data_IF_141384440825
#
_entry.id   IF_141384440825
#
_cell.length_a   1.000
_cell.length_b   1.000
_cell.length_c   1.000
_cell.angle_alpha   90.00
_cell.angle_beta   90.00
_cell.angle_gamma   90.00
#
_symmetry.space_group_name_H-M   'P 1'
#
loop_
_entity.id
_entity.type
_entity.pdbx_description
1 polymer ?
#
# COMPACT_ATOMS: atom_id res chain seq x y z
N UNK A 1 -68.76 -56.96 5.73
CA UNK A 1 -68.84 -57.46 4.48
C UNK A 1 -67.84 -57.12 3.74
N UNK A 2 -67.00 -58.49 3.62
CA UNK A 2 -66.19 -58.28 2.71
C UNK A 2 -64.21 -57.77 2.57
N UNK A 3 -63.47 -58.71 2.77
CA UNK A 3 -62.79 -59.43 2.20
C UNK A 3 -62.28 -58.37 0.69
N UNK A 4 -60.31 -58.09 0.49
CA UNK A 4 -59.97 -59.04 0.53
C UNK A 4 -58.09 -58.71 0.45
N UNK A 5 -57.49 -59.27 0.80
CA UNK A 5 -56.00 -59.43 0.74
C UNK A 5 -55.25 -59.99 -0.45
N UNK A 6 -54.72 -59.84 -0.86
CA UNK A 6 -54.23 -59.79 -2.25
C UNK A 6 -52.35 -60.13 -2.48
N UNK A 7 -52.16 -60.99 -1.46
CA UNK A 7 -50.90 -61.22 -1.41
C UNK A 7 -50.26 -61.48 -3.29
N UNK A 8 -49.19 -61.23 -3.92
CA UNK A 8 -48.81 -61.20 -4.99
C UNK A 8 -47.23 -62.44 -4.92
N UNK A 9 -47.75 -63.07 -4.93
CA UNK A 9 -46.71 -64.32 -5.37
C UNK A 9 -44.99 -63.94 -6.73
N UNK A 10 -44.23 -64.13 -5.65
CA UNK A 10 -43.16 -63.67 -6.86
C UNK A 10 -42.56 -65.07 -6.93
N UNK A 11 -42.65 -64.92 -8.66
CA UNK A 11 -42.15 -65.95 -9.41
C UNK A 11 -40.84 -65.79 -9.44
N UNK A 12 -39.56 -66.67 -8.31
CA UNK A 12 -38.30 -66.78 -8.37
C UNK A 12 -37.89 -67.49 -10.37
N UNK A 13 -38.04 -66.72 -11.46
CA UNK A 13 -37.33 -67.15 -12.77
C UNK A 13 -35.85 -67.73 -11.83
N UNK A 14 -35.50 -68.60 -11.90
CA UNK A 14 -34.02 -68.86 -11.88
C UNK A 14 -33.52 -69.04 -13.20
N UNK A 15 -33.20 -67.52 -14.02
CA UNK A 15 -31.88 -67.36 -15.18
C UNK A 15 -31.14 -68.13 -14.81
N UNK A 16 -30.82 -69.32 -15.60
CA UNK A 16 -29.45 -69.89 -15.88
C UNK A 16 -28.75 -69.29 -16.74
N UNK A 17 -27.87 -68.37 -16.35
CA UNK A 17 -26.78 -67.36 -16.74
C UNK A 17 -25.68 -68.45 -17.28
N UNK A 18 -25.75 -68.76 -18.94
CA UNK A 18 -24.70 -69.40 -19.82
C UNK A 18 -23.13 -68.94 -19.38
N UNK A 19 -22.43 -70.24 -19.53
CA UNK A 19 -21.14 -69.56 -19.04
C UNK A 19 -20.51 -68.52 -19.86
N UNK A 20 -20.86 -67.98 -21.03
CA UNK A 20 -20.31 -67.03 -21.97
C UNK A 20 -21.00 -65.94 -21.70
N UNK A 21 -22.17 -65.88 -20.83
CA UNK A 21 -22.57 -64.34 -20.66
C UNK A 21 -22.35 -63.91 -19.26
N UNK A 22 -21.83 -64.45 -18.58
CA UNK A 22 -20.92 -64.47 -17.20
C UNK A 22 -19.63 -63.80 -17.10
N UNK A 23 -18.53 -64.26 -18.53
CA UNK A 23 -17.12 -64.19 -19.56
C UNK A 23 -17.61 -62.61 -19.77
N UNK A 24 -18.96 -62.41 -20.77
CA UNK A 24 -18.67 -60.87 -21.69
C UNK A 24 -19.34 -59.69 -20.29
N UNK A 25 -19.95 -60.35 -18.73
CA UNK A 25 -20.70 -59.43 -18.08
C UNK A 25 -19.36 -59.06 -17.38
N UNK A 26 -17.99 -59.71 -17.01
CA UNK A 26 -17.07 -59.76 -16.36
C UNK A 26 -16.02 -58.79 -17.03
N UNK A 27 -15.83 -58.40 -18.62
CA UNK A 27 -15.39 -57.80 -18.78
C UNK A 27 -15.66 -56.28 -19.44
N UNK A 28 -16.99 -56.18 -19.20
CA UNK A 28 -17.73 -54.44 -19.21
C UNK A 28 -17.93 -54.32 -17.73
N UNK A 29 -17.56 -54.53 -16.96
CA UNK A 29 -17.02 -54.43 -14.99
C UNK A 29 -15.83 -54.24 -15.32
N UNK A 30 -15.00 -54.82 -15.88
CA UNK A 30 -13.56 -54.56 -15.95
C UNK A 30 -13.21 -53.10 -16.54
N UNK A 31 -14.16 -53.11 -17.79
CA UNK A 31 -13.69 -51.98 -18.70
C UNK A 31 -14.21 -50.70 -18.02
N UNK A 32 -15.44 -50.63 -17.19
CA UNK A 32 -15.90 -49.61 -16.87
C UNK A 32 -14.96 -49.44 -15.14
N UNK A 33 -14.38 -50.17 -14.59
CA UNK A 33 -13.79 -49.91 -13.63
C UNK A 33 -12.63 -49.18 -14.52
N UNK A 34 -11.48 -50.02 -15.36
CA UNK A 34 -10.69 -49.09 -15.64
C UNK A 34 -10.96 -47.77 -16.19
N UNK A 35 -12.17 -47.39 -16.86
CA UNK A 35 -11.69 -46.22 -17.07
C UNK A 35 -12.12 -45.33 -15.84
N UNK A 36 -13.27 -45.84 -15.01
CA UNK A 36 -13.41 -45.03 -13.76
C UNK A 36 -11.99 -44.33 -12.82
N UNK A 37 -11.05 -45.17 -13.03
CA UNK A 37 -9.60 -45.44 -13.05
C UNK A 37 -8.83 -44.25 -13.45
N UNK A 38 -8.85 -44.39 -14.56
CA UNK A 38 -8.30 -43.11 -15.92
C UNK A 38 -8.66 -41.96 -15.57
N UNK A 39 -10.08 -41.59 -15.32
CA UNK A 39 -10.89 -40.51 -14.87
C UNK A 39 -10.70 -39.70 -14.16
N UNK A 40 -10.87 -40.30 -12.77
CA UNK A 40 -10.25 -40.48 -11.54
C UNK A 40 -8.78 -39.68 -11.96
N UNK A 41 -7.84 -40.32 -12.29
CA UNK A 41 -6.33 -39.57 -12.15
C UNK A 41 -6.34 -39.06 -12.86
N UNK A 42 -6.42 -38.58 -14.27
CA UNK A 42 -6.69 -37.17 -14.99
C UNK A 42 -7.39 -36.19 -13.90
N UNK A 43 -8.47 -36.30 -13.16
CA UNK A 43 -8.87 -35.22 -12.61
C UNK A 43 -8.17 -35.20 -11.19
N UNK A 44 -7.07 -35.60 -10.65
CA UNK A 44 -6.23 -35.71 -9.66
C UNK A 44 -4.60 -34.76 -10.37
N UNK A 45 -4.24 -35.21 -11.63
CA UNK A 45 -2.97 -34.55 -12.64
C UNK A 45 -3.96 -32.72 -12.58
N UNK A 46 -5.37 -32.40 -13.16
CA UNK A 46 -5.49 -31.93 -13.01
C UNK A 46 -5.85 -30.87 -11.49
N UNK A 47 -6.47 -31.05 -11.12
CA UNK A 47 -6.43 -31.05 -9.73
C UNK A 47 -4.85 -30.27 -9.24
N UNK A 48 -4.06 -31.39 -9.42
CA UNK A 48 -2.48 -30.53 -8.82
C UNK A 48 -1.69 -29.51 -9.71
N UNK A 49 -2.24 -29.57 -10.94
CA UNK A 49 -1.26 -28.54 -11.75
C UNK A 49 -2.06 -27.34 -11.73
N UNK A 50 -3.80 -27.53 -11.43
CA UNK A 50 -4.16 -25.99 -11.25
C UNK A 50 -3.90 -25.17 -9.77
N UNK A 51 -3.38 -26.20 -8.85
CA UNK A 51 -2.37 -26.01 -7.51
C UNK A 51 -1.45 -25.26 -7.46
N UNK A 52 -0.55 -25.97 -8.34
CA UNK A 52 0.66 -25.20 -9.09
C UNK A 52 0.58 -23.70 -9.61
N UNK A 53 -0.08 -23.68 -10.78
CA UNK A 53 -0.71 -22.40 -11.25
C UNK A 53 -1.23 -21.41 -10.19
N UNK A 54 -2.15 -21.96 -9.51
CA UNK A 54 -2.92 -20.80 -8.41
C UNK A 54 -1.30 -20.32 -7.82
N UNK A 55 -0.30 -20.90 -6.77
CA UNK A 55 0.48 -21.00 -6.25
C UNK A 55 1.29 -19.93 -7.20
N UNK A 56 1.98 -20.25 -8.22
CA UNK A 56 2.85 -19.37 -9.23
C UNK A 56 2.07 -18.08 -9.58
N UNK A 57 1.02 -17.69 -9.84
CA UNK A 57 0.36 -16.53 -9.73
C UNK A 57 0.29 -15.80 -8.35
N UNK A 58 -0.19 -16.48 -6.82
CA UNK A 58 -0.35 -15.59 -6.18
C UNK A 58 1.79 -15.34 -5.99
N UNK A 59 2.16 -15.76 -5.91
CA UNK A 59 3.76 -15.73 -5.85
C UNK A 59 3.87 -14.27 -6.99
N UNK A 60 3.67 -14.59 -7.81
CA UNK A 60 3.87 -13.26 -8.65
C UNK A 60 3.51 -12.10 -8.38
N UNK A 61 2.12 -12.36 -8.34
CA UNK A 61 1.52 -10.89 -7.25
C UNK A 61 1.81 -10.60 -6.16
N UNK A 62 2.67 -11.50 -4.96
CA UNK A 62 2.73 -10.91 -4.16
C UNK A 62 3.98 -9.74 -4.34
N UNK A 63 5.04 -10.57 -5.46
CA UNK A 63 6.17 -9.83 -5.84
C UNK A 63 5.43 -8.29 -6.49
N UNK A 64 4.56 -8.13 -7.53
CA UNK A 64 4.49 -7.41 -8.12
C UNK A 64 4.25 -6.14 -6.63
N UNK A 65 3.42 -6.72 -6.08
CA UNK A 65 2.45 -5.77 -4.63
C UNK A 65 4.01 -5.15 -3.93
N UNK A 66 5.13 -5.88 -3.66
CA UNK A 66 6.27 -5.64 -3.24
C UNK A 66 7.07 -4.36 -3.97
N UNK A 67 6.95 -4.71 -5.00
CA UNK A 67 7.75 -4.06 -6.18
C UNK A 67 7.17 -2.32 -5.85
N UNK A 68 5.53 -2.29 -5.95
CA UNK A 68 4.97 -1.66 -6.62
C UNK A 68 4.69 -1.38 -5.02
N UNK A 69 4.67 -1.28 -4.06
CA UNK A 69 4.99 -0.12 -2.31
C UNK A 69 6.51 0.04 -2.51
N UNK A 70 7.36 -0.22 -2.87
CA UNK A 70 8.76 -0.08 -2.38
C UNK A 70 8.87 1.02 -3.64
N UNK A 71 8.25 0.98 -4.75
CA UNK A 71 8.44 2.52 -5.82
C UNK A 71 7.30 3.70 -5.18
N UNK A 72 6.05 3.53 -4.38
CA UNK A 72 5.21 4.25 -3.87
C UNK A 72 6.13 4.45 -2.46
N UNK A 73 6.90 3.88 -1.90
CA UNK A 73 7.66 4.55 -0.52
C UNK A 73 8.63 5.81 -1.49
N UNK A 74 9.61 5.15 -2.37
CA UNK A 74 10.93 5.87 -3.26
C UNK A 74 10.32 6.97 -4.24
N UNK A 75 9.15 7.07 -4.80
CA UNK A 75 8.28 8.29 -4.88
C UNK A 75 8.08 9.00 -3.93
N UNK A 76 7.89 8.70 -2.73
CA UNK A 76 7.31 9.69 -1.82
C UNK A 76 8.46 10.17 -0.95
N UNK A 77 9.33 9.90 -0.81
CA UNK A 77 10.44 10.11 -0.03
C UNK A 77 11.17 11.09 -1.39
N UNK A 78 11.23 10.78 -2.40
CA UNK A 78 11.38 12.00 -3.70
C UNK A 78 11.05 13.10 -3.23
N UNK A 79 9.70 13.06 -3.46
CA UNK A 79 8.60 14.42 -3.32
C UNK A 79 9.17 14.80 -2.14
N UNK A 80 9.06 14.13 -0.77
CA UNK A 80 9.39 14.93 0.48
C UNK A 80 10.64 15.48 0.59
N UNK A 81 12.02 15.04 0.15
CA UNK A 81 12.92 15.56 -0.81
C UNK A 81 13.57 16.90 -1.15
N UNK A 82 12.41 17.24 -2.07
CA UNK A 82 12.26 17.49 -3.41
C UNK A 82 11.71 18.97 -2.48
N UNK A 83 10.46 18.54 -1.57
CA UNK A 83 9.57 19.76 -1.13
C UNK A 83 10.40 20.14 0.29
N UNK A 84 11.50 19.67 0.88
CA UNK A 84 12.14 19.95 2.14
C UNK A 84 13.56 20.78 1.20
N UNK A 85 13.73 20.84 -0.30
CA UNK A 85 14.69 21.47 -0.52
C UNK A 85 14.29 22.79 -1.22
N UNK A 86 12.84 22.55 -2.03
CA UNK A 86 12.53 23.91 -1.63
C UNK A 86 12.00 24.66 -0.59
N UNK A 87 11.71 24.19 0.21
CA UNK A 87 11.44 24.74 1.70
C UNK A 87 12.70 25.73 2.22
N UNK A 88 14.11 24.73 2.13
CA UNK A 88 15.28 25.28 2.56
C UNK A 88 16.17 26.32 1.49
N UNK A 89 15.49 26.62 0.37
CA UNK A 89 15.61 27.50 -0.59
C UNK A 89 15.11 28.79 0.40
N UNK A 90 13.97 28.48 -0.11
CA UNK A 90 13.08 29.48 0.41
C UNK A 90 13.49 30.22 1.82
N UNK A 91 13.84 29.35 3.46
CA UNK A 91 14.43 29.92 4.10
C UNK A 91 15.86 30.60 4.10
N UNK A 92 16.89 30.63 3.74
CA UNK A 92 17.70 30.52 2.57
C UNK A 92 17.58 32.04 2.21
N UNK A 93 16.38 32.72 1.74
CA UNK A 93 16.00 33.69 1.06
C UNK A 93 15.82 34.37 1.90
N UNK A 94 15.03 34.37 2.71
CA UNK A 94 14.18 35.03 4.54
C UNK A 94 15.64 34.93 5.23
N UNK A 95 16.98 34.40 5.15
CA UNK A 95 17.91 34.88 6.09
C UNK A 95 18.69 35.82 5.54
N UNK A 96 18.36 35.72 4.13
CA UNK A 96 19.37 36.66 3.22
C UNK A 96 18.73 38.30 3.50
N UNK A 97 17.44 38.28 3.17
CA UNK A 97 16.50 39.09 3.44
C UNK A 97 17.04 39.71 5.19
N UNK A 98 16.47 39.09 6.46
CA UNK A 98 16.98 39.30 7.19
C UNK A 98 18.36 40.47 7.08
N UNK A 99 19.33 39.54 6.92
CA UNK A 99 20.03 40.66 7.13
C UNK A 99 20.81 41.58 6.40
N UNK A 100 19.94 41.80 4.76
CA UNK A 100 20.04 42.81 4.00
C UNK A 100 19.09 44.05 5.06
N UNK A 101 18.08 43.46 6.20
CA UNK A 101 17.34 44.56 6.72
C UNK A 101 18.22 44.87 7.73
N UNK A 102 19.58 45.17 7.95
CA UNK A 102 20.32 45.05 9.23
C UNK A 102 19.67 44.11 10.09
N UNK A 103 19.55 43.23 10.47
CA UNK A 103 19.13 42.59 11.35
C UNK A 103 19.97 41.67 11.75
N UNK A 104 20.99 41.71 13.25
CA UNK A 104 22.09 40.50 13.05
C UNK A 104 21.61 39.36 13.12
N UNK A 105 21.64 38.44 12.48
CA UNK A 105 21.35 36.90 12.42
C UNK A 105 22.63 36.38 12.14
N UNK A 106 22.67 34.57 12.75
CA UNK A 106 23.92 34.32 12.94
C UNK A 106 23.00 32.96 12.62
N UNK A 107 23.32 32.25 11.54
CA UNK A 107 22.67 31.21 11.07
C UNK A 107 23.27 29.61 11.86
N UNK A 108 23.92 29.85 12.31
CA UNK A 108 24.58 28.66 13.31
C UNK A 108 23.54 28.74 14.98
N UNK A 109 23.56 30.07 15.32
CA UNK A 109 23.01 30.11 16.86
C UNK A 109 22.01 30.96 16.70
N UNK A 110 21.49 31.92 15.74
CA UNK A 110 20.00 32.55 15.70
C UNK A 110 19.18 31.64 15.20
N UNK A 111 17.77 31.98 15.78
CA UNK A 111 16.40 31.34 15.13
C UNK A 111 15.67 32.45 14.74
N UNK A 112 14.81 32.52 14.04
CA UNK A 112 13.58 33.42 13.64
C UNK A 112 12.20 32.25 13.61
N UNK A 113 11.26 33.05 13.89
CA UNK A 113 9.49 32.91 13.34
C UNK A 113 8.82 33.69 13.22
N UNK A 114 8.29 33.66 11.97
CA UNK A 114 7.70 34.39 10.25
C UNK A 114 6.25 33.81 10.74
N UNK A 115 5.37 34.01 10.85
CA UNK A 115 4.05 33.55 10.73
C UNK A 115 2.98 35.40 10.45
N UNK A 116 1.85 34.52 10.53
CA UNK A 116 0.93 35.75 9.94
C UNK A 116 0.34 36.80 10.81
N UNK A 117 1.19 36.12 11.78
CA UNK A 117 0.58 37.14 13.56
C UNK A 117 2.05 37.78 14.35
N UNK A 118 3.34 37.32 13.56
CA UNK A 118 4.34 37.81 14.38
C UNK A 118 5.93 37.18 13.65
N UNK A 119 6.67 38.04 13.67
CA UNK A 119 7.76 38.12 13.08
C UNK A 119 9.00 38.26 14.17
N UNK A 120 9.75 37.23 14.69
CA UNK A 120 10.63 37.32 15.49
C UNK A 120 11.80 36.79 15.49
N UNK A 121 13.02 37.45 15.78
CA UNK A 121 14.43 37.21 15.47
C UNK A 121 14.85 36.99 16.74
N UNK A 122 15.39 35.76 17.09
CA UNK A 122 15.98 35.85 18.67
C UNK A 122 15.48 36.33 19.92
N UNK A 123 13.89 35.92 19.80
CA UNK A 123 13.22 35.74 20.90
C UNK A 123 12.62 38.00 20.97
N UNK A 124 13.36 38.40 19.62
CA UNK A 124 12.59 40.02 20.09
C UNK A 124 11.48 39.77 18.55
N UNK A 125 10.72 40.33 19.13
CA UNK A 125 9.45 41.30 18.07
C UNK A 125 10.37 41.89 16.80
N UNK A 126 9.99 41.74 15.72
CA UNK A 126 10.29 42.76 14.67
C UNK A 126 9.54 44.41 14.46
N UNK A 127 9.87 45.12 13.59
CA UNK A 127 8.96 46.13 13.47
C UNK A 127 7.59 45.89 12.62
N UNK A 128 6.01 46.16 13.07
CA UNK A 128 5.27 45.96 12.26
C UNK A 128 5.89 46.09 10.65
N UNK A 129 6.71 47.46 10.53
CA UNK A 129 6.57 47.61 8.90
C UNK A 129 7.61 46.24 8.38
N UNK A 130 8.92 45.50 8.97
CA UNK A 130 9.18 44.66 8.73
C UNK A 130 8.36 43.67 8.70
N UNK A 131 7.64 43.06 9.49
CA UNK A 131 6.62 41.83 9.69
C UNK A 131 5.68 42.09 8.59
N UNK A 132 5.08 43.14 7.78
CA UNK A 132 4.31 42.96 6.89
C UNK A 132 4.61 43.08 5.64
N UNK A 133 5.72 43.07 5.52
CA UNK A 133 7.07 43.35 4.42
C UNK A 133 7.63 41.72 4.21
N UNK A 134 7.54 41.14 4.85
CA UNK A 134 8.13 39.57 4.87
C UNK A 134 6.99 38.70 4.94
N UNK A 135 5.54 39.16 5.40
CA UNK A 135 4.52 38.42 5.24
C UNK A 135 4.23 38.51 3.81
N UNK A 136 4.05 39.86 3.00
CA UNK A 136 3.91 39.96 1.76
C UNK A 136 4.48 39.45 1.03
N UNK A 137 5.56 39.13 0.98
CA UNK A 137 6.86 38.48 0.26
C UNK A 137 6.89 37.06 0.67
N UNK A 138 6.85 36.21 1.64
CA UNK A 138 7.05 34.96 1.68
C UNK A 138 5.76 34.27 2.35
N UNK A 139 4.59 34.25 2.80
CA UNK A 139 3.52 34.22 3.16
C UNK A 139 2.53 33.75 2.08
N UNK A 140 2.49 32.79 1.43
CA UNK A 140 1.66 32.47 0.99
C UNK A 140 0.15 32.69 1.28
N UNK A 141 -1.06 32.35 0.52
CA UNK A 141 -2.58 32.51 1.19
C UNK A 141 -2.84 31.24 1.88
N UNK A 142 -2.29 30.89 2.03
CA UNK A 142 -2.09 29.09 2.67
C UNK A 142 -2.15 29.81 4.47
N UNK A 143 -1.04 30.93 4.75
CA UNK A 143 -0.78 31.32 6.19
C UNK A 143 -0.06 30.40 6.54
N UNK A 144 0.84 29.77 6.11
CA UNK A 144 2.07 28.43 6.61
C UNK A 144 2.71 29.64 7.00
N UNK A 145 3.52 29.47 8.17
CA UNK A 145 4.76 30.27 8.55
C UNK A 145 6.21 29.59 8.17
N UNK A 146 6.86 30.25 8.62
CA UNK A 146 9.01 29.73 8.24
C UNK A 146 9.06 29.90 9.58
N UNK A 147 9.94 28.78 10.55
CA UNK A 147 10.30 28.58 11.45
C UNK A 147 11.62 27.85 11.33
N UNK A 148 12.99 28.40 11.87
CA UNK A 148 13.91 28.48 11.61
C UNK A 148 14.81 28.32 12.90
N UNK A 149 15.44 27.25 13.20
CA UNK A 149 16.12 27.58 14.62
C UNK A 149 16.41 25.65 15.40
N UNK A 150 17.10 25.61 16.16
CA UNK A 150 17.57 24.84 17.26
C UNK A 150 16.19 24.50 18.43
N UNK A 151 15.41 25.85 18.25
CA UNK A 151 14.58 26.02 19.77
C UNK A 151 12.91 25.28 18.79
N UNK A 152 12.50 24.83 19.77
CA UNK A 152 10.89 24.50 19.99
C UNK A 152 9.81 25.54 20.02
N UNK A 153 9.32 25.56 18.76
CA UNK A 153 8.33 26.81 18.15
C UNK A 153 7.18 26.11 18.34
N UNK A 154 5.80 27.26 18.58
CA UNK A 154 4.60 26.66 18.28
C UNK A 154 4.00 27.37 17.31
N UNK A 155 3.58 26.61 16.02
CA UNK A 155 2.80 27.49 14.99
C UNK A 155 2.69 26.45 14.14
N UNK A 156 1.46 26.93 13.15
CA UNK A 156 1.86 26.01 12.34
C UNK A 156 2.30 26.80 10.50
N UNK A 157 3.30 25.68 9.97
CA UNK A 157 4.48 25.67 9.15
C UNK A 157 5.10 24.85 8.53
N UNK A 158 6.36 25.26 8.21
CA UNK A 158 7.58 25.04 7.76
C UNK A 158 8.24 25.24 8.90
N UNK A 159 9.10 24.11 9.24
CA UNK A 159 10.09 24.19 10.56
C UNK A 159 11.39 23.24 9.69
N UNK A 160 12.18 23.99 10.09
CA UNK A 160 13.96 23.47 9.79
C UNK A 160 14.50 23.77 11.02
N UNK A 161 15.84 23.08 10.72
CA UNK A 161 16.94 22.95 11.38
C UNK A 161 18.07 23.31 10.94
N UNK A 162 18.93 24.08 11.57
CA UNK A 162 20.07 24.49 10.56
C UNK A 162 20.93 23.82 10.10
N UNK A 163 20.89 22.33 10.94
CA UNK A 163 21.14 21.33 9.84
C UNK A 163 20.39 21.09 8.44
N UNK A 164 19.46 21.08 8.55
CA UNK A 164 18.63 20.82 7.36
C UNK A 164 18.80 22.11 6.01
N UNK A 165 19.42 23.09 6.43
CA UNK A 165 20.43 24.09 5.50
C UNK A 165 21.57 23.54 5.27
N UNK A 166 22.84 23.22 6.39
CA UNK A 166 24.10 22.83 6.10
C UNK A 166 24.07 21.31 5.38
N UNK A 167 23.13 20.54 5.28
CA UNK A 167 23.20 19.78 4.00
C UNK A 167 23.45 20.02 2.81
N UNK A 168 23.24 20.86 2.41
CA UNK A 168 23.53 21.18 0.52
C UNK A 168 24.68 21.26 0.46
#
# INVERSE_FOLDING_TARGET
MKKTDSLKKNNGQHFRVTPDKKAALNEDVVAKNMQAVNNKTQQRNLAANSEVIKRKIAAEARKAENELRKAKLDQQNKRHNEQRKAAADQMLKIVEDIKASSVAFDMDKSWFALDSKRFVVDGRDMTELLHKSFKEKYLTNNGMGYYLGNVKLDGRGIFLSNKDLASR
#
